data_IF_547186784936
#
_entry.id   IF_547186784936
#
_cell.length_a   1.000
_cell.length_b   1.000
_cell.length_c   1.000
_cell.angle_alpha   90.00
_cell.angle_beta   90.00
_cell.angle_gamma   90.00
#
_symmetry.space_group_name_H-M   'P 1'
#
loop_
_entity.id
_entity.type
_entity.pdbx_description
1 polymer ?
#
# COMPACT_ATOMS: atom_id res chain seq x y z
N UNK A 1 10.80 13.93 23.87
CA UNK A 1 10.46 12.88 24.65
C UNK A 1 9.58 11.54 24.49
N UNK A 2 10.34 10.87 23.90
CA UNK A 2 9.44 9.16 23.00
C UNK A 2 9.24 8.49 24.63
N UNK A 3 8.56 9.04 25.44
CA UNK A 3 8.40 7.87 26.60
C UNK A 3 7.64 6.43 26.10
N UNK A 4 6.76 6.61 25.08
CA UNK A 4 6.01 5.28 24.74
C UNK A 4 6.60 4.41 23.46
N UNK A 5 7.72 4.52 23.12
CA UNK A 5 8.66 3.87 22.18
C UNK A 5 9.98 3.00 22.31
N UNK A 6 9.76 1.60 21.88
CA UNK A 6 10.80 0.99 21.53
C UNK A 6 11.77 1.45 20.46
N UNK A 7 13.23 1.78 20.66
CA UNK A 7 13.98 2.38 19.62
C UNK A 7 15.00 1.40 19.13
N UNK A 8 15.30 0.74 17.88
CA UNK A 8 16.29 -0.35 17.72
C UNK A 8 17.13 0.68 16.59
N UNK A 9 18.28 0.43 16.49
CA UNK A 9 19.12 1.07 15.64
C UNK A 9 20.54 0.88 15.49
N UNK A 10 21.25 0.94 14.11
CA UNK A 10 22.40 1.09 13.73
C UNK A 10 22.64 2.02 12.65
N UNK A 11 24.13 1.68 11.79
CA UNK A 11 24.42 2.66 11.29
C UNK A 11 23.38 3.22 10.37
N UNK A 12 22.80 2.29 9.76
CA UNK A 12 21.98 2.04 8.69
C UNK A 12 20.66 2.52 8.52
N UNK A 13 20.52 1.84 9.72
CA UNK A 13 18.47 1.98 9.86
C UNK A 13 17.63 1.99 11.25
N UNK A 14 17.12 2.65 11.53
CA UNK A 14 16.14 2.73 12.73
C UNK A 14 15.21 2.10 12.44
N UNK A 15 14.32 1.62 13.43
CA UNK A 15 13.27 0.94 13.78
C UNK A 15 12.42 1.56 15.15
N UNK A 16 11.20 1.98 15.08
CA UNK A 16 10.50 2.21 16.03
C UNK A 16 9.13 1.46 16.02
N UNK A 17 8.92 0.90 17.52
CA UNK A 17 8.06 0.53 17.91
C UNK A 17 7.37 0.83 19.16
N UNK A 18 5.73 1.58 18.69
CA UNK A 18 5.05 2.09 19.76
C UNK A 18 4.39 0.92 20.46
N UNK A 19 4.78 1.29 21.91
CA UNK A 19 4.64 -0.09 23.17
C UNK A 19 3.64 0.20 23.40
N UNK A 20 3.27 -1.64 23.14
CA UNK A 20 1.55 -2.63 23.32
C UNK A 20 0.50 -1.23 22.36
N UNK A 21 1.25 -0.94 21.19
CA UNK A 21 0.59 -0.35 20.09
C UNK A 21 0.90 -1.18 18.76
N UNK A 22 0.18 -0.60 17.47
CA UNK A 22 0.26 -1.56 16.06
C UNK A 22 1.70 -0.57 15.24
N UNK A 23 1.69 0.84 15.75
CA UNK A 23 2.00 2.09 14.82
C UNK A 23 3.78 1.78 15.05
N UNK A 24 4.73 1.53 13.76
CA UNK A 24 6.05 1.98 13.95
C UNK A 24 6.80 1.84 12.93
N UNK A 25 7.85 2.25 12.60
CA UNK A 25 8.30 3.21 11.93
C UNK A 25 9.73 2.27 11.43
N UNK A 26 9.70 2.40 10.12
CA UNK A 26 11.56 2.14 9.74
C UNK A 26 11.99 3.47 8.97
N UNK A 27 12.90 3.94 9.36
CA UNK A 27 13.60 4.92 8.98
C UNK A 27 12.66 6.18 8.90
N UNK A 28 11.83 6.55 9.65
CA UNK A 28 10.98 7.57 9.67
C UNK A 28 9.63 7.06 9.01
N UNK A 29 9.73 5.93 7.60
CA UNK A 29 7.81 5.88 7.42
C UNK A 29 7.95 4.99 8.69
N UNK A 30 6.41 5.38 8.36
CA UNK A 30 5.43 4.62 9.40
C UNK A 30 4.25 3.87 8.94
N UNK A 31 4.11 2.33 9.48
CA UNK A 31 3.93 1.45 9.29
C UNK A 31 2.98 0.26 10.11
N UNK A 32 2.26 0.04 10.15
CA UNK A 32 0.98 -0.78 11.17
C UNK A 32 1.19 -2.29 11.17
N UNK A 33 1.84 -2.81 12.11
CA UNK A 33 2.10 -4.03 12.63
C UNK A 33 0.26 -4.82 12.58
N UNK A 34 0.32 -5.65 12.54
CA UNK A 34 -0.90 -6.97 12.36
C UNK A 34 -1.38 -6.90 13.84
N UNK A 35 -0.55 -7.40 14.73
CA UNK A 35 -0.67 -7.10 16.25
C UNK A 35 0.10 -6.20 16.84
N UNK A 36 -0.41 -6.01 18.14
CA UNK A 36 0.29 -4.68 18.60
C UNK A 36 1.77 -5.26 19.51
N UNK A 37 2.38 -4.64 19.22
CA UNK A 37 3.74 -5.23 20.56
C UNK A 37 3.80 -5.54 21.57
N UNK A 38 4.30 -6.70 22.09
CA UNK A 38 3.97 -7.49 23.34
C UNK A 38 4.86 -7.52 24.26
N UNK A 39 4.73 -7.40 25.45
CA UNK A 39 5.79 -8.38 26.88
C UNK A 39 5.82 -9.11 26.70
N UNK A 40 6.83 -10.05 26.61
CA UNK A 40 6.77 -11.92 27.05
C UNK A 40 8.18 -11.19 28.46
N UNK A 41 7.64 -11.48 29.39
CA UNK A 41 8.47 -11.48 30.47
C UNK A 41 9.44 -10.27 30.64
N UNK A 42 10.73 -10.05 29.98
CA UNK A 42 12.17 -8.63 30.17
C UNK A 42 12.07 -8.77 28.70
N UNK A 43 11.32 -9.00 27.52
CA UNK A 43 11.35 -9.01 26.24
C UNK A 43 10.18 -8.58 26.12
N UNK A 44 10.42 -7.57 24.78
CA UNK A 44 9.64 -6.99 24.13
C UNK A 44 9.72 -7.58 22.67
N UNK A 45 8.29 -8.15 22.19
CA UNK A 45 8.42 -8.82 21.24
C UNK A 45 6.79 -8.17 19.89
N UNK A 46 7.35 -9.01 18.96
CA UNK A 46 6.37 -8.98 17.72
C UNK A 46 5.92 -9.83 17.21
N UNK A 47 5.09 -10.01 16.65
CA UNK A 47 4.46 -11.09 15.68
C UNK A 47 5.89 -11.72 14.49
N UNK A 48 6.11 -12.75 14.16
CA UNK A 48 6.72 -13.86 13.24
C UNK A 48 6.33 -12.95 11.91
N UNK A 49 5.31 -13.22 11.74
CA UNK A 49 4.67 -12.71 10.65
C UNK A 49 5.10 -11.19 10.44
N UNK A 50 5.10 -10.47 11.40
CA UNK A 50 5.12 -8.98 11.21
C UNK A 50 6.83 -8.48 10.76
N UNK A 51 7.36 -9.69 11.20
CA UNK A 51 9.01 -9.56 10.93
C UNK A 51 9.42 -10.23 9.74
N UNK A 52 9.06 -11.50 9.46
CA UNK A 52 9.28 -12.13 8.22
C UNK A 52 8.30 -11.17 6.94
N UNK A 53 7.11 -10.62 7.00
CA UNK A 53 6.60 -10.25 6.13
C UNK A 53 6.48 -8.26 5.97
N UNK A 54 6.56 -8.07 6.90
CA UNK A 54 6.90 -6.44 7.08
C UNK A 54 8.11 -5.99 6.98
N UNK A 55 8.95 -6.58 8.17
CA UNK A 55 9.91 -5.54 8.49
C UNK A 55 11.21 -6.41 7.67
N UNK A 56 11.57 -7.47 7.45
CA UNK A 56 12.39 -7.74 7.12
C UNK A 56 12.79 -7.66 5.33
N UNK A 57 11.19 -7.92 4.92
CA UNK A 57 11.67 -7.54 3.30
C UNK A 57 12.15 -6.02 3.26
N UNK A 58 11.61 -5.30 3.96
CA UNK A 58 12.50 -4.18 3.90
C UNK A 58 13.56 -3.65 4.21
N UNK A 59 14.14 -4.43 4.92
CA UNK A 59 15.55 -3.91 5.66
C UNK A 59 16.54 -5.15 4.62
N UNK A 60 16.08 -5.83 4.12
CA UNK A 60 17.08 -6.85 3.45
C UNK A 60 16.43 -7.02 1.56
N UNK A 61 15.88 -6.07 1.49
CA UNK A 61 14.74 -6.20 -0.20
C UNK A 61 15.96 -7.15 -1.08
N UNK A 62 17.14 -7.03 -0.92
CA UNK A 62 18.00 -7.82 -2.57
C UNK A 62 17.87 -9.28 -1.68
N UNK A 63 17.50 -9.38 -0.78
CA UNK A 63 17.21 -10.94 -0.53
C UNK A 63 15.86 -11.33 -1.16
N UNK A 64 14.82 -11.32 -1.37
CA UNK A 64 13.50 -10.97 -1.56
C UNK A 64 12.55 -10.65 -2.50
N UNK A 65 13.63 -10.10 -3.68
CA UNK A 65 13.22 -8.96 -4.65
C UNK A 65 13.35 -10.56 -5.53
N UNK A 66 12.34 -10.69 -6.17
CA UNK A 66 12.15 -11.54 -7.39
C UNK A 66 13.23 -11.45 -8.66
N UNK A 67 13.81 -12.33 -9.00
CA UNK A 67 14.97 -12.14 -10.09
C UNK A 67 14.12 -11.73 -11.59
N UNK A 68 12.57 -11.88 -11.17
CA UNK A 68 11.86 -11.42 -12.34
C UNK A 68 11.72 -10.09 -12.35
N UNK A 69 12.11 -9.31 -12.72
CA UNK A 69 11.06 -8.12 -13.01
C UNK A 69 9.52 -8.47 -13.92
N UNK A 70 8.76 -6.70 -13.16
CA UNK A 70 7.55 -7.27 -13.95
C UNK A 70 7.11 -6.61 -15.34
N UNK A 71 6.31 -7.29 -16.30
CA UNK A 71 6.60 -6.54 -17.21
C UNK A 71 5.39 -6.23 -18.05
N UNK A 72 4.31 -6.40 -17.34
CA UNK A 72 3.07 -5.94 -17.56
C UNK A 72 2.33 -5.40 -16.20
N UNK A 73 2.03 -3.86 -16.40
CA UNK A 73 1.35 -3.34 -15.10
C UNK A 73 0.42 -2.65 -15.47
N UNK A 74 -0.66 -3.09 -14.48
CA UNK A 74 -1.88 -2.27 -14.92
C UNK A 74 -2.13 -0.91 -13.89
N UNK A 75 -1.95 0.36 -14.32
CA UNK A 75 -2.57 1.18 -13.35
C UNK A 75 -3.89 1.23 -13.28
N UNK A 76 -4.31 1.45 -12.33
CA UNK A 76 -5.77 1.86 -12.01
C UNK A 76 -6.35 3.39 -11.71
N UNK A 77 -5.83 4.38 -12.04
CA UNK A 77 -7.29 5.77 -12.33
C UNK A 77 -8.52 5.69 -11.22
N UNK A 78 -8.33 5.80 -10.00
CA UNK A 78 -9.66 5.44 -9.26
C UNK A 78 -11.05 6.40 -9.76
N UNK A 79 -11.76 6.21 -9.36
CA UNK A 79 -13.49 6.55 -9.69
C UNK A 79 -13.52 7.06 -11.16
N UNK A 80 -14.30 7.74 -11.70
CA UNK A 80 -14.33 7.97 -13.12
C UNK A 80 -16.16 8.30 -13.29
N UNK A 81 -16.40 8.63 -14.41
CA UNK A 81 -17.92 9.20 -14.77
C UNK A 81 -18.57 9.77 -13.78
N UNK A 82 -19.34 9.22 -13.32
CA UNK A 82 -20.82 9.30 -12.04
C UNK A 82 -20.18 9.55 -10.48
N UNK A 83 -18.65 8.86 -10.97
CA UNK A 83 -18.12 9.13 -9.21
C UNK A 83 -17.35 9.80 -9.32
N UNK A 84 -17.02 11.20 -8.98
CA UNK A 84 -16.30 12.30 -8.86
C UNK A 84 -14.95 12.18 -7.84
N UNK A 85 -15.06 11.13 -7.03
CA UNK A 85 -14.37 10.70 -6.03
C UNK A 85 -14.21 12.03 -4.87
N UNK A 86 -13.11 12.42 -4.24
CA UNK A 86 -13.29 13.83 -3.35
C UNK A 86 -13.25 14.96 -4.37
N UNK A 87 -13.60 16.02 -3.27
CA UNK A 87 -13.76 17.17 -4.22
C UNK A 87 -12.72 17.82 -3.61
N UNK A 88 -11.85 18.78 -3.95
CA UNK A 88 -10.94 19.76 -3.56
C UNK A 88 -11.30 20.89 -3.68
N UNK A 89 -10.52 21.86 -3.92
CA UNK A 89 -10.91 23.49 -3.44
C UNK A 89 -10.80 23.94 -5.45
N UNK A 90 -11.61 24.40 -5.17
CA UNK A 90 -12.27 25.25 -6.89
C UNK A 90 -12.49 23.92 -7.50
N UNK A 91 -13.55 23.01 -7.03
CA UNK A 91 -14.44 22.14 -7.78
C UNK A 91 -13.50 20.69 -8.00
N UNK A 92 -12.39 21.20 -7.88
CA UNK A 92 -11.16 19.51 -8.39
C UNK A 92 -11.55 18.51 -8.42
N UNK A 93 -11.92 18.03 -9.01
CA UNK A 93 -12.75 16.08 -8.88
C UNK A 93 -11.33 15.50 -8.98
N UNK A 94 -11.89 14.87 -8.03
CA UNK A 94 -10.19 13.38 -7.86
C UNK A 94 -9.98 12.56 -9.11
N UNK A 95 -10.92 12.75 -9.50
CA UNK A 95 -11.02 11.75 -11.15
C UNK A 95 -10.12 11.80 -11.78
N UNK A 96 -10.21 13.28 -11.79
CA UNK A 96 -9.60 13.99 -13.00
C UNK A 96 -8.05 14.27 -12.43
N UNK A 97 -7.70 14.14 -11.43
CA UNK A 97 -6.13 14.60 -10.77
C UNK A 97 -5.55 13.10 -11.03
N UNK A 98 -6.07 11.97 -10.47
CA UNK A 98 -5.63 10.35 -10.21
C UNK A 98 -5.58 10.31 -11.94
N UNK A 99 -6.43 10.46 -12.74
CA UNK A 99 -6.47 10.19 -14.50
C UNK A 99 -5.14 10.95 -14.89
N UNK A 100 -5.23 11.78 -14.75
CA UNK A 100 -3.43 12.98 -15.10
C UNK A 100 -2.36 12.15 -14.66
N UNK A 101 -2.44 12.01 -13.40
CA UNK A 101 -0.87 12.01 -12.55
C UNK A 101 -0.86 10.00 -13.44
N UNK A 102 -2.32 9.37 -13.09
CA UNK A 102 -1.61 8.02 -13.73
C UNK A 102 -1.21 7.80 -15.70
N UNK A 103 -1.42 8.50 -16.69
CA UNK A 103 -1.12 9.19 -17.71
C UNK A 103 0.94 9.19 -17.83
N UNK A 104 0.63 10.11 -16.81
CA UNK A 104 2.44 10.74 -16.62
C UNK A 104 3.45 9.27 -15.74
N UNK A 105 2.47 8.48 -15.47
CA UNK A 105 3.31 7.49 -14.59
C UNK A 105 3.46 6.56 -15.54
N UNK A 106 2.45 6.48 -16.44
CA UNK A 106 2.60 5.00 -17.29
C UNK A 106 3.56 5.55 -18.67
N UNK A 107 3.52 6.94 -19.34
CA UNK A 107 4.50 7.47 -19.87
C UNK A 107 6.01 7.09 -19.62
N UNK A 108 6.03 7.87 -18.33
CA UNK A 108 7.42 7.48 -17.53
C UNK A 108 7.98 5.67 -17.33
N UNK A 109 6.94 5.22 -17.29
CA UNK A 109 6.98 3.56 -16.88
C UNK A 109 7.58 3.06 -18.14
N UNK A 110 6.82 2.71 -19.02
CA UNK A 110 6.60 3.11 -20.68
C UNK A 110 8.19 3.21 -21.41
N UNK A 111 9.11 4.53 -20.70
CA UNK A 111 10.10 4.62 -21.59
C UNK A 111 11.43 3.69 -20.79
N UNK A 112 10.90 2.85 -19.60
CA UNK A 112 12.08 1.96 -19.26
C UNK A 112 11.59 0.71 -19.32
N UNK A 113 10.77 0.64 -20.49
CA UNK A 113 10.50 -1.11 -21.33
C UNK A 113 9.28 -1.23 -20.46
N UNK A 114 8.48 -1.12 -19.53
CA UNK A 114 7.09 -1.70 -19.35
C UNK A 114 5.95 -1.71 -19.87
N UNK A 115 5.33 -2.70 -20.14
CA UNK A 115 4.05 -2.40 -20.45
C UNK A 115 2.87 -2.08 -19.38
N UNK A 116 2.46 -1.14 -20.05
CA UNK A 116 1.49 -0.56 -18.95
C UNK A 116 0.27 -0.32 -19.34
N UNK A 117 -1.04 -0.60 -18.67
CA UNK A 117 -1.94 -0.47 -19.15
C UNK A 117 -3.12 -0.20 -17.78
N UNK A 118 -4.01 1.26 -18.43
CA UNK A 118 -4.37 1.57 -17.98
C UNK A 118 -6.27 1.06 -17.60
N UNK A 119 -6.96 0.62 -16.56
CA UNK A 119 -8.11 0.79 -16.04
C UNK A 119 -9.06 1.57 -16.90
N UNK A 120 -9.17 2.50 -17.23
CA UNK A 120 -9.65 3.52 -17.60
C UNK A 120 -8.93 4.74 -18.58
N UNK A 121 -8.75 5.20 -19.64
CA UNK A 121 -7.95 6.10 -20.51
C UNK A 121 -8.95 7.64 -20.57
N UNK A 122 -10.16 7.68 -20.36
CA UNK A 122 -11.12 9.05 -20.00
C UNK A 122 -11.79 9.16 -18.74
N UNK A 123 -13.10 9.54 -19.21
CA UNK A 123 -13.84 9.86 -18.08
C UNK A 123 -15.03 8.69 -17.61
N UNK A 124 -14.45 7.33 -18.28
CA UNK A 124 -15.57 6.01 -18.02
C UNK A 124 -15.27 5.84 -16.75
N UNK A 125 -16.63 4.90 -15.89
CA UNK A 125 -16.40 4.60 -14.94
C UNK A 125 -16.30 2.93 -14.99
N UNK A 126 -15.49 2.39 -14.99
CA UNK A 126 -15.34 0.47 -14.92
C UNK A 126 -15.89 0.41 -13.33
N UNK A 127 -16.47 -0.79 -13.62
CA UNK A 127 -16.11 -1.05 -11.98
C UNK A 127 -15.37 -1.86 -10.98
N UNK A 128 -15.76 -1.93 -10.14
CA UNK A 128 -14.19 -2.61 -9.32
C UNK A 128 -13.91 -4.29 -9.75
N UNK A 129 -15.20 -4.66 -10.29
CA UNK A 129 -15.10 -6.09 -11.23
C UNK A 129 -14.48 -5.86 -12.34
N UNK A 130 -14.71 -4.93 -13.38
CA UNK A 130 -14.29 -4.65 -14.43
C UNK A 130 -12.55 -4.10 -14.38
N UNK A 131 -12.56 -3.71 -13.40
CA UNK A 131 -10.82 -3.28 -12.74
C UNK A 131 -10.05 -5.15 -12.82
N UNK A 132 -10.92 -5.53 -12.07
CA UNK A 132 -10.13 -7.31 -11.05
C UNK A 132 -10.41 -8.34 -12.73
N UNK A 133 -11.30 -7.72 -13.59
CA UNK A 133 -11.16 -8.88 -14.51
C UNK A 133 -10.50 -8.41 -15.83
N UNK A 134 -10.19 -7.21 -16.32
CA UNK A 134 -8.78 -6.58 -17.07
C UNK A 134 -7.59 -6.86 -16.40
N UNK A 135 -7.29 -6.78 -14.90
CA UNK A 135 -6.45 -7.38 -14.68
C UNK A 135 -5.44 -8.85 -14.58
N UNK A 136 -6.75 -9.48 -14.64
CA UNK A 136 -6.46 -11.07 -14.81
C UNK A 136 -6.38 -11.24 -16.16
N UNK A 137 -7.05 -11.10 -17.19
CA UNK A 137 -6.89 -11.22 -18.39
C UNK A 137 -5.86 -11.14 -19.27
N UNK A 138 -5.11 -9.63 -18.70
CA UNK A 138 -4.08 -8.74 -19.64
C UNK A 138 -2.79 -10.02 -18.67
N UNK A 139 -3.34 -10.78 -17.37
CA UNK A 139 -1.69 -11.08 -16.80
C UNK A 139 -1.14 -10.41 -16.12
N UNK A 140 -1.28 -9.23 -15.50
CA UNK A 140 -0.55 -8.41 -14.87
C UNK A 140 -0.08 -9.11 -13.93
N UNK A 141 1.37 -8.13 -13.93
CA UNK A 141 2.85 -8.75 -12.85
C UNK A 141 2.15 -7.83 -11.78
N UNK A 142 1.93 -6.75 -12.05
CA UNK A 142 1.56 -5.21 -10.89
C UNK A 142 0.50 -4.92 -11.44
N UNK A 143 -0.63 -4.59 -10.33
CA UNK A 143 -1.52 -3.74 -10.09
C UNK A 143 -1.74 -2.06 -9.30
N UNK A 144 -1.53 -1.35 -9.33
CA UNK A 144 -1.27 -0.03 -9.04
C UNK A 144 -2.56 0.81 -9.25
N UNK A 145 -3.44 0.54 -7.92
CA UNK A 145 -4.45 2.18 -7.68
C UNK A 145 -4.02 3.29 -7.25
N UNK A 146 -4.18 4.19 -8.06
CA UNK A 146 -4.31 5.59 -7.62
C UNK A 146 -5.60 6.62 -6.93
N UNK A 147 -5.31 7.07 -5.97
CA UNK A 147 -6.14 7.94 -5.36
C UNK A 147 -6.01 9.04 -5.16
N UNK A 148 -6.51 10.39 -4.75
CA UNK A 148 -6.18 11.52 -3.82
C UNK A 148 -7.27 11.63 -3.05
N UNK A 149 -6.88 11.25 -1.77
CA UNK A 149 -8.15 11.26 -0.77
C UNK A 149 -8.38 12.55 -0.35
N UNK A 150 -9.28 12.65 0.31
CA UNK A 150 -10.10 13.80 1.20
C UNK A 150 -9.96 13.55 2.80
N UNK A 151 -9.44 14.86 3.53
CA UNK A 151 -9.53 14.93 4.52
C UNK A 151 -10.14 15.81 5.19
N UNK A 152 -10.93 15.75 6.28
CA UNK A 152 -11.75 16.81 7.28
C UNK A 152 -10.43 17.79 7.82
N UNK A 153 -9.65 17.23 7.63
CA UNK A 153 -8.32 18.59 8.58
C UNK A 153 -7.78 18.70 7.37
N UNK A 154 -7.50 20.13 7.75
CA UNK A 154 -6.62 20.73 6.63
C UNK A 154 -4.84 21.03 6.88
N UNK A 155 -5.11 20.35 7.86
CA UNK A 155 -3.59 19.76 8.41
C UNK A 155 -2.91 18.45 7.87
N UNK A 156 -3.54 18.27 7.25
CA UNK A 156 -3.77 16.19 6.40
C UNK A 156 -3.24 16.69 5.43
N UNK A 157 -1.80 15.84 5.46
CA UNK A 157 -0.94 15.67 4.00
C UNK A 157 -0.07 14.52 4.24
N UNK A 158 0.72 14.24 3.07
CA UNK A 158 0.98 13.02 2.78
C UNK A 158 1.18 12.29 1.98
N UNK A 159 1.77 11.26 1.79
CA UNK A 159 1.18 9.45 0.94
C UNK A 159 1.01 8.51 1.87
N UNK A 160 0.05 8.10 1.25
CA UNK A 160 -0.07 6.72 2.20
C UNK A 160 0.10 5.67 1.33
N UNK A 161 0.57 4.65 1.17
CA UNK A 161 0.58 3.85 0.36
C UNK A 161 -0.12 1.91 1.06
N UNK A 162 -1.25 1.76 0.67
CA UNK A 162 -2.28 0.50 0.95
C UNK A 162 -1.41 -0.84 -0.16
N UNK A 163 -1.21 -2.07 1.30
CA UNK A 163 -0.53 -2.76 0.04
C UNK A 163 -1.38 -4.43 0.62
N UNK A 164 -1.63 -5.49 -0.37
CA UNK A 164 -3.02 -6.44 0.06
C UNK A 164 -2.22 -7.03 1.55
N UNK A 165 -3.27 -7.25 2.09
CA UNK A 165 -2.85 -7.56 3.49
C UNK A 165 -2.72 -9.45 3.57
N UNK A 166 -1.72 -9.90 4.38
CA UNK A 166 -1.46 -10.85 4.45
C UNK A 166 -2.23 -12.36 4.71
N UNK A 167 -2.19 -13.15 3.75
CA UNK A 167 -3.22 -14.52 3.99
C UNK A 167 -3.42 -14.79 5.45
N UNK A 168 -4.80 -14.61 5.82
CA UNK A 168 -5.26 -14.58 7.02
C UNK A 168 -5.09 -13.69 8.30
N UNK A 169 -4.59 -12.47 7.86
CA UNK A 169 -4.79 -11.05 8.57
C UNK A 169 -6.04 -10.72 8.18
N UNK A 170 -6.50 -9.70 9.30
CA UNK A 170 -7.95 -8.62 8.91
C UNK A 170 -6.85 -7.55 8.14
N UNK A 171 -7.59 -6.77 6.93
CA UNK A 171 -6.95 -5.11 6.72
C UNK A 171 -6.92 -4.66 7.60
N UNK A 172 -5.94 -3.36 7.62
CA UNK A 172 -5.82 -2.16 8.55
C UNK A 172 -7.05 -1.61 8.20
N UNK A 173 -7.64 -1.76 7.15
CA UNK A 173 -8.82 -0.60 6.86
C UNK A 173 -9.77 -1.35 7.64
N UNK A 174 -10.49 -2.15 8.33
CA UNK A 174 -11.46 -2.55 8.98
C UNK A 174 -11.49 -2.15 10.10
N UNK A 175 -11.53 -0.96 10.82
CA UNK A 175 -12.01 -0.50 12.15
C UNK A 175 -13.84 -0.01 11.78
N UNK A 176 -14.12 -0.94 11.29
CA UNK A 176 -15.73 -0.73 11.74
C UNK A 176 -16.08 -1.97 12.25
N UNK A 177 -17.10 -2.06 12.85
CA UNK A 177 -18.26 -3.28 13.76
C UNK A 177 -18.51 -4.20 13.04
N UNK A 178 -18.86 -3.71 11.28
CA UNK A 178 -19.56 -4.54 10.56
C UNK A 178 -18.24 -4.71 9.30
N UNK A 179 -17.24 -5.30 9.88
CA UNK A 179 -16.46 -5.40 8.42
C UNK A 179 -15.96 -6.77 7.94
N UNK A 180 -16.44 -6.61 6.70
CA UNK A 180 -15.84 -8.32 5.50
C UNK A 180 -15.31 -8.64 6.58
N UNK A 181 -15.37 -9.66 6.81
CA UNK A 181 -13.55 -11.00 7.38
C UNK A 181 -13.56 -11.57 6.09
N UNK A 182 -13.71 -10.96 5.23
CA UNK A 182 -13.06 -12.00 4.27
C UNK A 182 -12.08 -12.27 4.22
N UNK A 183 -11.17 -13.58 4.59
CA UNK A 183 -9.91 -13.64 5.06
C UNK A 183 -9.36 -13.81 3.15
N UNK A 184 -7.99 -13.27 2.87
CA UNK A 184 -7.41 -12.77 1.33
C UNK A 184 -6.70 -13.92 1.73
N UNK A 185 -7.15 -14.96 0.74
CA UNK A 185 -7.06 -16.75 0.85
C UNK A 185 -5.50 -16.36 0.07
N UNK A 186 -5.12 -16.01 -0.59
CA UNK A 186 -3.96 -16.01 -1.38
C UNK A 186 -2.98 -14.83 -1.74
N UNK A 187 -2.23 -14.06 -1.19
CA UNK A 187 -1.41 -13.06 -0.95
C UNK A 187 0.09 -13.84 -0.88
N UNK A 188 0.26 -14.68 -2.37
CA UNK A 188 1.64 -15.12 -2.20
C UNK A 188 2.82 -14.20 -2.26
N UNK A 189 2.50 -12.92 -2.46
CA UNK A 189 3.83 -11.99 -2.68
C UNK A 189 3.84 -11.03 -1.86
N UNK A 190 3.88 -11.76 -0.20
CA UNK A 190 3.98 -10.58 0.74
C UNK A 190 4.98 -9.47 0.92
N UNK A 191 6.14 -10.56 0.38
CA UNK A 191 7.84 -9.57 0.71
C UNK A 191 8.12 -8.78 -0.57
N UNK A 192 7.28 -8.86 -1.46
CA UNK A 192 7.58 -8.11 -2.91
C UNK A 192 6.57 -6.83 -2.79
N UNK A 193 5.39 -6.89 -2.04
CA UNK A 193 4.50 -5.70 -1.74
C UNK A 193 4.49 -5.27 -0.55
N UNK A 194 5.13 -5.50 0.31
CA UNK A 194 6.11 -4.71 1.53
C UNK A 194 6.82 -4.35 0.98
N UNK A 195 7.83 -4.39 -0.28
CA UNK A 195 9.06 -4.06 -0.58
C UNK A 195 7.95 -2.49 -1.09
N UNK A 196 7.60 -2.91 -2.06
CA UNK A 196 6.82 -1.87 -3.27
C UNK A 196 5.95 -0.53 -2.13
N UNK A 197 5.27 -1.14 -1.26
CA UNK A 197 4.75 0.43 -0.61
C UNK A 197 5.63 1.00 0.63
N UNK A 198 6.88 0.52 0.55
CA UNK A 198 8.02 1.52 1.60
C UNK A 198 8.99 2.06 0.13
N UNK A 199 9.09 1.80 -1.17
CA UNK A 199 9.54 1.98 -2.21
C UNK A 199 9.01 3.49 -2.41
#
# INVERSE_FOLDING_TARGET
MHKNKIILANKYNTLEFEIKGRRSWINGSMFWLHKPSQRLGRSWCITKEDFNFGIDPILRSYTHLSKRLPKIIVIDPGHGGKDSGAIGSKRLQEKQVVLDISHKIKKGLELHGFKVILTRYDDSYPSLEDRIVLTKKVKADLFLSIHADGATSESANGVETFISTLAGFDSSNHYGENGDKSIVSNNRFNAENAILGFA
#
